data_IF_302234121164
#
_entry.id   IF_302234121164
#
_cell.length_a   1.000
_cell.length_b   1.000
_cell.length_c   1.000
_cell.angle_alpha   90.00
_cell.angle_beta   90.00
_cell.angle_gamma   90.00
#
_symmetry.space_group_name_H-M   'P 1'
#
loop_
_entity.id
_entity.type
_entity.pdbx_description
1 polymer ?
#
# COMPACT_ATOMS: atom_id res chain seq x y z
N UNK A 1 7.15 -14.77 21.58
CA UNK A 1 6.95 -13.37 22.08
C UNK A 1 7.51 -12.56 21.13
N UNK A 2 7.40 -11.97 20.47
CA UNK A 2 8.37 -10.99 19.82
C UNK A 2 8.76 -10.07 20.65
N UNK A 3 9.88 -9.32 20.84
CA UNK A 3 10.28 -8.23 21.94
C UNK A 3 9.09 -7.01 21.12
N UNK A 4 8.82 -7.22 20.36
CA UNK A 4 8.19 -5.78 19.60
C UNK A 4 7.26 -5.79 19.69
N UNK A 5 6.55 -6.94 20.02
CA UNK A 5 4.75 -6.41 20.26
C UNK A 5 4.81 -6.26 21.67
N UNK A 6 5.52 -6.86 22.32
CA UNK A 6 5.32 -6.53 23.96
C UNK A 6 5.37 -5.12 23.96
N UNK A 7 6.29 -4.27 23.49
CA UNK A 7 6.33 -2.81 23.70
C UNK A 7 5.11 -2.67 23.25
N UNK A 8 4.86 -2.53 22.12
CA UNK A 8 3.90 -1.94 21.08
C UNK A 8 2.69 -1.52 22.04
N UNK A 9 2.29 -3.36 23.07
CA UNK A 9 0.92 -3.24 24.05
C UNK A 9 1.58 -2.17 25.00
N UNK A 10 2.59 -2.23 25.35
CA UNK A 10 2.79 -1.17 26.93
C UNK A 10 2.94 -0.24 26.03
N UNK A 11 3.08 0.61 24.93
CA UNK A 11 2.86 2.25 24.43
C UNK A 11 1.43 2.04 24.36
N UNK A 12 0.44 1.47 24.25
CA UNK A 12 -0.58 1.67 24.11
C UNK A 12 -1.59 2.08 25.17
N UNK A 13 -1.18 1.23 26.36
CA UNK A 13 -1.59 0.97 28.04
C UNK A 13 -1.04 2.35 28.50
N UNK A 14 -0.35 3.06 27.84
CA UNK A 14 0.62 4.21 28.62
C UNK A 14 -0.28 5.16 27.83
N UNK A 15 -0.52 5.44 26.60
CA UNK A 15 -1.54 6.40 26.18
C UNK A 15 -2.68 6.97 26.70
N UNK A 16 -3.01 5.84 27.31
CA UNK A 16 -4.53 5.61 27.93
C UNK A 16 -4.57 6.72 29.39
N UNK A 17 -3.19 6.43 29.90
CA UNK A 17 -3.09 6.83 31.02
C UNK A 17 -2.82 8.64 31.09
N UNK A 18 -2.94 9.16 29.92
CA UNK A 18 -2.80 10.76 30.07
C UNK A 18 -1.12 11.14 29.68
N UNK A 19 -0.24 10.60 30.18
CA UNK A 19 1.53 10.25 29.82
C UNK A 19 1.61 10.38 28.64
N UNK A 20 1.12 11.89 27.58
CA UNK A 20 1.19 11.89 26.52
C UNK A 20 3.10 12.19 25.90
N UNK A 21 3.74 12.72 26.70
CA UNK A 21 4.97 13.49 26.79
C UNK A 21 5.97 12.10 26.89
N UNK A 22 5.96 10.92 27.74
CA UNK A 22 6.63 10.24 27.58
C UNK A 22 6.37 9.23 26.75
N UNK A 23 5.30 9.22 25.98
CA UNK A 23 5.12 8.02 25.43
C UNK A 23 5.38 8.43 23.67
N UNK A 24 6.00 9.79 23.35
CA UNK A 24 6.54 10.06 22.37
C UNK A 24 7.56 9.92 21.87
N UNK A 25 8.54 9.90 23.16
CA UNK A 25 10.23 9.85 23.11
C UNK A 25 10.23 8.33 23.48
N UNK A 26 9.34 7.88 24.13
CA UNK A 26 9.53 6.04 24.25
C UNK A 26 9.03 5.46 22.47
N UNK A 27 8.63 6.52 21.68
CA UNK A 27 8.42 5.59 19.90
C UNK A 27 10.02 5.99 19.84
N UNK A 28 10.31 7.30 19.79
CA UNK A 28 11.64 7.73 18.96
C UNK A 28 12.66 6.82 19.21
N UNK A 29 12.80 6.28 20.90
CA UNK A 29 13.54 5.32 21.53
C UNK A 29 13.61 4.36 21.05
N UNK A 30 12.49 3.54 20.83
CA UNK A 30 11.89 2.39 20.74
C UNK A 30 12.24 2.11 18.69
N UNK A 31 12.03 3.31 17.93
CA UNK A 31 12.43 3.07 16.60
C UNK A 31 13.96 3.27 15.87
N UNK A 32 14.74 4.08 17.04
CA UNK A 32 16.22 4.29 16.78
C UNK A 32 16.96 2.66 17.16
N UNK A 33 16.34 1.93 18.32
CA UNK A 33 16.72 0.71 18.64
C UNK A 33 16.45 -0.20 17.17
N UNK A 34 15.37 -0.15 16.53
CA UNK A 34 15.18 -1.01 15.46
C UNK A 34 15.82 -0.74 14.49
N UNK A 35 16.02 0.25 14.07
CA UNK A 35 16.70 0.87 12.86
C UNK A 35 18.79 0.21 13.38
N UNK A 36 18.87 0.28 14.53
CA UNK A 36 20.04 -0.41 14.55
C UNK A 36 20.19 -1.64 14.57
N UNK A 37 19.22 -2.35 15.35
CA UNK A 37 19.23 -4.23 15.09
C UNK A 37 19.19 -4.37 13.78
N UNK A 38 18.70 -4.22 12.68
CA UNK A 38 18.51 -4.19 11.17
C UNK A 38 19.99 -4.11 10.58
N UNK A 39 20.84 -2.85 11.22
CA UNK A 39 22.46 -2.54 10.45
C UNK A 39 23.04 -3.26 11.05
N UNK A 40 23.30 -3.68 12.53
CA UNK A 40 23.73 -4.84 12.93
C UNK A 40 23.39 -6.06 12.11
N UNK A 41 22.22 -6.66 11.72
CA UNK A 41 22.04 -7.73 11.14
C UNK A 41 22.66 -7.83 9.29
N UNK A 42 22.55 -6.80 8.88
CA UNK A 42 23.39 -6.08 7.33
C UNK A 42 24.74 -6.46 7.75
N UNK A 43 25.49 -5.88 9.11
CA UNK A 43 26.87 -6.27 8.76
C UNK A 43 26.94 -7.55 9.05
N UNK A 44 26.62 -7.86 10.09
CA UNK A 44 27.16 -9.48 10.74
C UNK A 44 26.78 -10.72 9.57
N UNK A 45 25.72 -10.33 8.36
CA UNK A 45 25.60 -11.05 7.37
C UNK A 45 25.72 -10.82 6.04
N UNK A 46 26.79 -10.13 5.76
CA UNK A 46 27.83 -9.07 4.90
C UNK A 46 28.32 -10.52 4.48
N UNK A 47 28.12 -11.02 3.11
CA UNK A 47 28.86 -12.13 2.70
C UNK A 47 30.41 -11.55 2.56
N UNK A 48 31.31 -12.50 3.59
CA UNK A 48 32.19 -12.41 3.91
C UNK A 48 33.21 -12.85 2.15
N UNK A 49 33.49 -11.92 1.13
CA UNK A 49 34.19 -11.90 -0.09
C UNK A 49 35.15 -12.73 0.25
N UNK A 50 35.80 -14.39 0.31
CA UNK A 50 36.34 -15.26 -0.29
C UNK A 50 37.31 -14.45 -1.23
N UNK A 51 38.79 -14.62 -0.64
CA UNK A 51 39.41 -13.66 -1.64
C UNK A 51 40.00 -14.86 -3.01
N UNK A 52 39.24 -14.47 -4.23
CA UNK A 52 39.56 -15.81 -4.89
C UNK A 52 40.97 -15.06 -5.61
N UNK A 53 41.98 -16.00 -5.72
CA UNK A 53 43.57 -16.09 -6.25
C UNK A 53 43.85 -14.91 -6.59
N UNK A 54 45.01 -14.61 -5.96
CA UNK A 54 46.40 -14.09 -6.24
C UNK A 54 46.20 -12.57 -7.62
N UNK A 55 45.91 -11.70 -6.71
CA UNK A 55 47.22 -10.56 -7.21
C UNK A 55 46.91 -9.80 -5.57
N UNK A 56 48.01 -9.24 -5.47
CA UNK A 56 48.55 -8.13 -4.20
C UNK A 56 47.39 -7.06 -4.49
N UNK A 57 46.42 -6.63 -3.64
CA UNK A 57 45.71 -6.01 -3.40
C UNK A 57 45.79 -5.96 -2.36
N UNK A 58 46.27 -4.72 -0.86
CA UNK A 58 46.09 -4.84 0.19
C UNK A 58 44.58 -4.22 0.98
N UNK A 59 44.14 -3.52 -0.08
CA UNK A 59 42.83 -2.95 0.32
C UNK A 59 42.08 -3.62 1.23
N UNK A 60 41.97 -4.92 0.61
CA UNK A 60 40.97 -5.57 1.61
C UNK A 60 40.79 -6.02 2.88
N UNK A 61 42.04 -5.92 3.82
CA UNK A 61 42.66 -5.97 4.78
C UNK A 61 41.80 -4.43 5.46
N UNK A 62 41.88 -3.46 5.48
CA UNK A 62 41.74 -2.24 5.69
C UNK A 62 40.21 -1.79 6.02
N UNK A 63 39.06 -2.95 5.20
CA UNK A 63 37.70 -2.71 4.96
C UNK A 63 37.08 -3.44 6.21
N UNK A 64 37.86 -4.82 6.73
CA UNK A 64 37.58 -5.57 7.46
C UNK A 64 37.83 -4.99 8.90
N UNK A 65 38.40 -3.99 9.21
CA UNK A 65 39.19 -3.76 10.63
C UNK A 65 38.08 -2.35 10.89
N UNK A 66 37.53 -1.79 10.06
CA UNK A 66 36.64 -0.66 9.79
C UNK A 66 35.62 -1.22 10.10
N UNK A 67 35.07 -1.97 9.03
CA UNK A 67 33.92 -2.64 9.57
C UNK A 67 33.58 -3.49 11.15
N UNK A 68 34.58 -4.07 11.40
CA UNK A 68 34.59 -4.23 12.94
C UNK A 68 34.83 -3.27 14.00
N UNK A 69 35.40 -1.97 13.64
CA UNK A 69 34.86 -0.67 14.49
C UNK A 69 33.36 -0.36 14.92
N UNK A 70 33.14 0.02 13.38
CA UNK A 70 31.50 0.18 13.23
C UNK A 70 31.05 -1.00 13.90
N UNK A 71 30.92 -2.13 13.75
CA UNK A 71 29.91 -2.95 14.97
C UNK A 71 30.29 -2.40 16.23
N UNK A 72 31.47 -2.39 16.70
CA UNK A 72 31.87 -2.11 18.23
C UNK A 72 31.47 -0.88 18.48
N UNK A 73 31.24 0.49 17.47
CA UNK A 73 30.59 1.20 18.21
C UNK A 73 28.72 1.29 18.12
N UNK A 74 28.63 0.69 16.61
CA UNK A 74 27.03 0.04 17.11
C UNK A 74 26.35 -0.19 18.33
N UNK A 75 27.03 -1.16 18.83
CA UNK A 75 27.13 -2.22 20.12
C UNK A 75 27.03 -0.98 20.99
N UNK A 76 28.06 0.13 21.45
CA UNK A 76 27.96 0.57 22.55
C UNK A 76 26.55 1.88 22.66
N UNK A 77 26.29 2.47 21.30
CA UNK A 77 25.05 3.18 20.77
C UNK A 77 23.90 2.49 21.62
N UNK A 78 23.65 0.86 21.45
CA UNK A 78 22.60 0.62 21.30
C UNK A 78 22.12 0.00 22.72
N UNK A 79 23.88 -0.11 23.70
CA UNK A 79 24.04 0.21 25.09
C UNK A 79 22.93 0.86 26.18
N UNK A 80 23.86 2.21 25.28
CA UNK A 80 23.18 3.77 25.82
C UNK A 80 21.63 3.79 25.76
N UNK A 81 20.88 3.36 24.42
CA UNK A 81 19.75 3.77 24.43
C UNK A 81 19.07 2.92 25.17
N UNK A 82 19.41 1.79 25.21
CA UNK A 82 18.69 0.69 26.24
C UNK A 82 18.73 1.18 27.45
N UNK A 83 19.98 1.54 27.95
CA UNK A 83 19.95 2.66 29.09
C UNK A 83 19.10 3.14 29.74
N UNK A 84 18.95 4.43 28.58
CA UNK A 84 18.07 5.29 28.65
C UNK A 84 16.42 4.94 28.59
N UNK A 85 16.07 3.97 27.69
CA UNK A 85 14.65 3.19 27.50
C UNK A 85 14.57 2.66 29.04
N UNK A 86 15.46 2.11 29.63
CA UNK A 86 15.09 1.51 31.11
C UNK A 86 14.66 2.30 32.03
N UNK A 87 15.43 3.51 32.08
CA UNK A 87 15.09 4.74 32.86
C UNK A 87 14.22 5.67 32.39
N UNK A 88 13.56 5.90 31.45
CA UNK A 88 12.43 6.04 31.22
C UNK A 88 11.14 5.51 31.64
N UNK A 89 11.30 4.06 31.23
CA UNK A 89 10.12 3.04 31.66
C UNK A 89 10.33 2.89 33.61
N UNK A 90 11.02 3.04 33.77
CA UNK A 90 11.41 3.21 35.49
C UNK A 90 10.57 4.64 36.20
N UNK A 91 10.69 5.36 35.57
CA UNK A 91 10.01 7.07 35.43
C UNK A 91 8.77 6.84 35.66
N UNK A 92 8.18 6.17 34.61
CA UNK A 92 6.75 6.22 34.21
C UNK A 92 5.84 5.01 35.07
N UNK A 93 6.93 3.84 35.57
CA UNK A 93 5.88 3.05 36.66
C UNK A 93 5.96 3.40 37.84
N UNK A 94 6.81 4.43 38.33
CA UNK A 94 6.71 5.39 39.51
C UNK A 94 6.05 6.65 39.58
N UNK A 95 5.09 6.56 38.68
CA UNK A 95 4.61 8.09 38.53
C UNK A 95 5.04 9.12 38.74
N UNK A 96 7.18 9.24 39.46
CA UNK A 96 7.54 10.02 39.30
C UNK A 96 7.29 11.18 38.08
N UNK A 97 7.05 12.27 37.67
CA UNK A 97 7.64 12.93 36.69
C UNK A 97 9.27 13.01 36.55
N UNK A 98 9.59 12.97 35.21
CA UNK A 98 11.10 12.52 35.07
C UNK A 98 11.42 14.13 36.04
N UNK A 99 12.05 14.45 36.89
CA UNK A 99 12.51 15.21 37.46
C UNK A 99 14.22 15.65 36.89
N UNK A 100 13.71 16.99 35.94
CA UNK A 100 14.55 17.68 35.26
C UNK A 100 15.04 18.77 36.67
N UNK A 101 16.60 18.43 37.19
CA UNK A 101 16.93 19.39 38.12
C UNK A 101 16.19 20.59 38.32
N UNK A 102 15.85 21.40 37.47
CA UNK A 102 15.25 22.80 36.96
C UNK A 102 14.52 23.42 37.57
N UNK A 103 13.58 22.23 37.65
CA UNK A 103 11.90 22.81 38.24
C UNK A 103 11.06 23.64 36.92
N UNK A 104 11.65 23.71 36.29
CA UNK A 104 10.55 24.70 35.17
C UNK A 104 9.87 23.50 34.09
N UNK A 105 8.39 23.74 34.36
CA UNK A 105 7.47 23.14 33.17
C UNK A 105 7.92 23.73 32.24
N UNK A 106 8.79 23.97 31.26
CA UNK A 106 8.48 24.80 29.78
C UNK A 106 7.29 24.42 29.09
N UNK A 107 6.80 25.23 28.19
CA UNK A 107 5.68 24.91 27.66
C UNK A 107 6.79 24.60 26.74
N UNK A 108 6.14 23.03 25.96
CA UNK A 108 7.05 22.44 24.68
C UNK A 108 6.94 22.98 23.67
N UNK A 109 8.23 23.44 23.47
CA UNK A 109 8.05 23.88 21.86
C UNK A 109 7.50 23.03 20.85
N UNK A 110 6.57 23.14 20.75
CA UNK A 110 6.30 22.04 18.99
C UNK A 110 7.04 22.65 18.59
N UNK A 111 7.67 21.36 17.84
CA UNK A 111 8.98 21.61 17.08
C UNK A 111 8.30 21.27 15.86
N UNK A 112 8.32 22.26 15.01
CA UNK A 112 7.77 22.32 13.73
C UNK A 112 8.16 21.41 12.78
N UNK A 113 9.77 20.62 12.87
CA UNK A 113 9.74 18.96 12.61
C UNK A 113 8.83 18.23 12.57
N UNK A 114 8.22 17.91 13.97
CA UNK A 114 7.32 17.29 14.47
C UNK A 114 5.77 17.22 13.06
N UNK A 115 5.31 18.32 12.67
CA UNK A 115 4.30 18.59 12.10
C UNK A 115 4.44 18.20 11.04
N UNK A 116 5.87 18.29 10.61
CA UNK A 116 5.81 18.38 9.09
C UNK A 116 6.38 16.91 8.60
N UNK A 117 6.90 16.00 9.84
CA UNK A 117 7.11 14.89 9.65
C UNK A 117 5.37 14.11 10.06
N UNK A 118 4.57 14.36 10.69
CA UNK A 118 2.98 14.09 10.42
C UNK A 118 2.60 14.17 9.44
N UNK A 119 2.48 15.60 8.82
CA UNK A 119 1.90 15.57 7.41
C UNK A 119 2.50 14.75 6.38
N UNK A 120 3.80 14.43 6.35
CA UNK A 120 4.39 13.72 5.32
C UNK A 120 3.86 12.71 5.38
N UNK A 121 3.76 11.67 6.69
CA UNK A 121 3.01 10.46 7.30
C UNK A 121 1.69 10.13 6.75
N UNK A 122 0.74 11.44 6.85
CA UNK A 122 -0.30 11.37 6.15
C UNK A 122 -0.42 11.59 4.46
N UNK A 123 0.25 12.26 4.21
CA UNK A 123 0.16 12.14 2.54
C UNK A 123 0.57 11.08 2.08
N UNK A 124 1.84 9.90 2.52
CA UNK A 124 2.52 8.82 1.95
C UNK A 124 1.37 8.25 2.24
N UNK A 125 0.41 7.94 3.41
CA UNK A 125 -0.72 7.20 3.53
C UNK A 125 -1.85 7.46 2.53
N UNK A 126 -2.44 8.60 2.36
CA UNK A 126 -2.86 8.85 1.22
C UNK A 126 -2.50 8.81 -0.44
N UNK A 127 -1.67 8.55 -0.42
CA UNK A 127 -0.79 7.61 -1.76
C UNK A 127 -1.15 6.95 -2.11
N UNK A 128 -0.77 5.93 -1.08
CA UNK A 128 -0.55 4.28 -0.79
C UNK A 128 -2.42 4.33 -0.78
N UNK A 129 -3.18 4.86 -0.51
CA UNK A 129 -4.28 3.97 -0.45
C UNK A 129 -4.56 4.66 -2.00
N UNK A 130 -4.48 5.20 -2.38
CA UNK A 130 -5.24 5.37 -4.00
C UNK A 130 -4.22 5.31 -4.70
N UNK A 131 -2.92 4.67 -4.32
CA UNK A 131 -2.75 3.42 -5.07
C UNK A 131 -2.99 1.93 -5.07
N UNK A 132 -3.36 1.99 -4.30
CA UNK A 132 -4.00 0.21 -3.87
C UNK A 132 -5.68 0.54 -4.06
N UNK A 133 -6.22 1.12 -4.20
CA UNK A 133 -7.90 1.31 -4.83
C UNK A 133 -7.63 1.30 -6.19
N UNK A 134 -6.53 1.94 -7.09
CA UNK A 134 -6.43 1.90 -8.16
C UNK A 134 -5.89 0.59 -9.10
N UNK A 135 -4.98 0.12 -7.96
CA UNK A 135 -4.35 -1.34 -8.49
C UNK A 135 -5.74 -2.56 -8.08
N UNK A 136 -6.89 -2.10 -7.37
CA UNK A 136 -8.01 -3.33 -7.10
C UNK A 136 -8.80 -3.09 -8.05
N UNK A 137 -9.07 -1.71 -8.03
CA UNK A 137 -9.88 -1.07 -9.67
C UNK A 137 -9.72 -1.80 -10.77
N UNK A 138 -8.31 -1.71 -11.16
CA UNK A 138 -7.64 -1.87 -12.22
C UNK A 138 -8.03 -4.12 -12.13
N UNK A 139 -7.64 -4.34 -11.25
CA UNK A 139 -7.63 -5.92 -10.98
C UNK A 139 -9.18 -6.39 -11.54
N UNK A 140 -10.20 -5.73 -10.20
CA UNK A 140 -11.88 -6.07 -10.48
C UNK A 140 -12.20 -6.07 -12.18
N UNK A 141 -11.58 -4.58 -12.54
CA UNK A 141 -11.90 -4.68 -14.19
C UNK A 141 -11.41 -5.81 -14.61
N UNK A 142 -10.47 -5.97 -14.83
CA UNK A 142 -9.68 -7.34 -15.37
C UNK A 142 -10.99 -8.52 -15.50
N UNK A 143 -10.97 -8.84 -14.25
CA UNK A 143 -11.67 -10.01 -13.73
C UNK A 143 -13.31 -9.97 -14.26
N UNK A 144 -14.08 -8.62 -14.68
CA UNK A 144 -15.22 -8.31 -14.88
C UNK A 144 -15.02 -8.54 -16.65
N UNK A 145 -13.90 -8.04 -17.21
CA UNK A 145 -13.85 -8.69 -18.28
C UNK A 145 -13.48 -9.58 -19.06
N UNK A 146 -12.95 -10.40 -18.13
CA UNK A 146 -12.62 -12.04 -18.38
C UNK A 146 -14.04 -12.63 -18.37
N UNK A 147 -15.16 -12.23 -16.91
CA UNK A 147 -16.27 -12.73 -16.61
C UNK A 147 -17.45 -12.71 -18.29
N UNK A 148 -17.72 -11.67 -18.67
CA UNK A 148 -18.24 -11.11 -19.86
C UNK A 148 -17.77 -12.14 -21.05
N UNK A 149 -16.52 -12.20 -21.16
CA UNK A 149 -16.07 -13.22 -22.46
C UNK A 149 -15.91 -14.32 -22.01
N UNK A 150 -16.13 -15.07 -21.17
CA UNK A 150 -16.70 -16.07 -20.73
C UNK A 150 -17.64 -16.58 -20.74
N UNK A 151 -19.16 -15.99 -20.39
CA UNK A 151 -20.47 -15.54 -21.02
C UNK A 151 -20.74 -15.81 -22.67
N UNK A 152 -19.93 -15.07 -23.12
CA UNK A 152 -19.88 -14.94 -24.79
C UNK A 152 -20.18 -16.14 -25.54
N UNK A 153 -18.86 -16.95 -24.85
CA UNK A 153 -18.09 -17.85 -25.31
C UNK A 153 -19.26 -19.18 -25.12
N UNK A 154 -19.57 -19.14 -23.38
CA UNK A 154 -20.51 -20.05 -23.31
C UNK A 154 -22.38 -19.76 -23.44
N UNK A 155 -23.00 -19.02 -23.96
CA UNK A 155 -23.75 -18.46 -24.87
C UNK A 155 -23.86 -19.14 -26.71
N UNK A 156 -22.69 -18.39 -26.63
CA UNK A 156 -22.73 -18.57 -28.58
C UNK A 156 -21.78 -19.79 -29.16
N UNK A 157 -20.97 -20.63 -28.02
CA UNK A 157 -20.68 -21.91 -28.74
C UNK A 157 -19.09 -21.38 -29.21
N UNK A 158 -18.79 -20.17 -28.63
CA UNK A 158 -17.38 -19.59 -29.97
C UNK A 158 -16.26 -21.02 -29.39
N UNK A 159 -15.32 -20.81 -31.18
CA UNK A 159 -14.40 -21.41 -31.18
C UNK A 159 -13.12 -21.16 -30.09
N UNK A 160 -12.23 -21.75 -30.16
CA UNK A 160 -10.78 -21.19 -29.62
C UNK A 160 -10.37 -20.00 -30.13
N UNK A 161 -9.97 -20.15 -31.47
CA UNK A 161 -9.46 -18.74 -32.60
C UNK A 161 -10.82 -17.56 -32.10
N UNK A 162 -12.10 -17.60 -32.64
CA UNK A 162 -12.84 -16.67 -32.30
C UNK A 162 -12.59 -16.63 -30.79
N UNK A 163 -12.85 -16.97 -29.64
CA UNK A 163 -12.27 -16.53 -28.15
C UNK A 163 -10.98 -15.47 -28.17
N UNK A 164 -10.34 -15.88 -28.78
CA UNK A 164 -8.67 -15.35 -28.99
C UNK A 164 -9.13 -13.70 -29.40
N UNK A 165 -9.90 -13.86 -30.90
CA UNK A 165 -10.15 -12.59 -31.30
C UNK A 165 -11.30 -11.49 -30.23
N UNK A 166 -12.05 -12.18 -30.10
CA UNK A 166 -13.14 -11.65 -28.97
C UNK A 166 -12.58 -11.19 -27.60
N UNK A 167 -11.71 -11.58 -27.01
CA UNK A 167 -10.38 -11.26 -26.54
C UNK A 167 -10.17 -9.90 -26.63
N UNK A 168 -9.22 -9.84 -27.54
CA UNK A 168 -8.39 -9.01 -28.25
C UNK A 168 -9.16 -7.72 -28.73
N UNK A 169 -10.47 -7.94 -29.15
CA UNK A 169 -11.27 -6.67 -28.94
C UNK A 169 -11.50 -6.06 -28.61
N UNK A 170 -12.39 -6.81 -27.10
CA UNK A 170 -12.92 -6.58 -25.87
C UNK A 170 -11.97 -6.06 -25.10
N UNK A 171 -10.41 -6.20 -24.83
CA UNK A 171 -9.36 -5.52 -24.13
C UNK A 171 -9.20 -4.17 -24.72
N UNK A 172 -9.17 -4.22 -25.91
CA UNK A 172 -8.82 -2.73 -26.93
C UNK A 172 -10.02 -1.95 -26.08
N UNK A 173 -11.74 -2.27 -26.29
CA UNK A 173 -11.89 -1.35 -25.79
C UNK A 173 -12.19 -1.42 -24.66
N UNK A 174 -11.80 -2.11 -23.78
CA UNK A 174 -11.79 -1.41 -22.48
C UNK A 174 -10.34 -0.30 -22.33
N UNK A 175 -9.35 -0.49 -22.74
CA UNK A 175 -8.29 0.31 -22.89
C UNK A 175 -8.70 1.79 -23.51
N UNK A 176 -9.61 1.54 -24.18
CA UNK A 176 -10.53 2.99 -24.89
C UNK A 176 -11.55 3.64 -23.98
N UNK A 177 -12.24 2.74 -23.58
CA UNK A 177 -13.29 3.48 -22.40
C UNK A 177 -12.24 4.05 -21.33
N UNK A 178 -11.24 3.55 -20.66
CA UNK A 178 -10.13 3.58 -20.00
C UNK A 178 -9.76 5.36 -20.54
N UNK A 179 -9.29 5.41 -21.41
CA UNK A 179 -8.73 6.38 -21.90
C UNK A 179 -9.83 7.34 -22.14
N UNK A 180 -11.02 7.14 -22.69
CA UNK A 180 -12.35 8.79 -22.37
C UNK A 180 -12.54 8.37 -21.31
N UNK A 181 -12.58 7.80 -20.23
CA UNK A 181 -12.48 7.80 -18.99
C UNK A 181 -11.68 9.32 -17.82
N UNK A 182 -10.69 9.01 -18.25
CA UNK A 182 -9.41 9.47 -18.22
C UNK A 182 -8.61 10.69 -18.80
N UNK A 183 -9.56 11.09 -20.34
CA UNK A 183 -9.13 12.41 -20.67
C UNK A 183 -10.30 12.94 -20.66
N UNK A 184 -11.51 12.99 -20.16
CA UNK A 184 -12.77 13.78 -20.20
C UNK A 184 -12.47 15.33 -18.68
N UNK A 185 -13.12 16.06 -19.73
CA UNK A 185 -13.04 16.91 -19.07
C UNK A 185 -14.12 17.42 -17.68
N UNK A 186 -14.31 17.73 -16.39
CA UNK A 186 -15.03 17.83 -15.54
C UNK A 186 -16.58 18.45 -16.07
N UNK A 187 -17.48 17.63 -16.13
CA UNK A 187 -19.06 18.17 -16.63
C UNK A 187 -18.68 18.04 -18.10
N UNK A 188 -17.67 17.33 -18.74
CA UNK A 188 -18.01 16.51 -20.24
C UNK A 188 -18.94 15.34 -20.10
N UNK A 189 -19.70 15.41 -21.51
CA UNK A 189 -20.39 14.33 -21.56
C UNK A 189 -19.78 13.32 -22.38
N UNK A 190 -19.84 12.40 -21.87
CA UNK A 190 -18.30 11.15 -22.21
C UNK A 190 -19.65 10.47 -23.10
N UNK A 191 -20.85 10.12 -23.16
CA UNK A 191 -22.04 9.41 -23.86
C UNK A 191 -22.28 8.63 -24.85
N UNK A 192 -21.82 10.17 -25.92
CA UNK A 192 -21.25 9.85 -27.23
C UNK A 192 -20.48 8.60 -27.60
N UNK A 193 -19.29 9.15 -27.01
CA UNK A 193 -17.74 8.58 -27.13
C UNK A 193 -17.75 6.91 -26.73
N UNK A 194 -18.99 6.45 -25.49
CA UNK A 194 -19.09 5.65 -25.21
C UNK A 194 -19.73 4.67 -26.08
N UNK A 195 -20.92 5.20 -26.56
CA UNK A 195 -21.47 4.66 -27.86
C UNK A 195 -20.61 4.22 -29.07
N UNK A 196 -20.04 5.11 -29.33
CA UNK A 196 -19.10 5.07 -30.60
C UNK A 196 -18.63 3.91 -29.89
N UNK A 197 -17.31 3.71 -29.05
CA UNK A 197 -17.01 2.63 -28.49
C UNK A 197 -17.34 1.31 -28.32
N UNK A 198 -18.89 1.45 -28.00
CA UNK A 198 -19.61 0.33 -27.99
C UNK A 198 -20.06 -0.46 -29.99
N UNK A 199 -20.55 0.52 -30.55
CA UNK A 199 -21.01 0.39 -32.01
C UNK A 199 -19.67 -0.19 -32.38
N UNK A 200 -18.69 0.54 -32.35
CA UNK A 200 -17.36 -0.72 -33.16
C UNK A 200 -16.82 -1.88 -32.54
N UNK A 201 -16.86 -1.91 -31.36
CA UNK A 201 -16.75 -3.28 -30.93
C UNK A 201 -17.53 -4.27 -31.25
N UNK A 202 -19.05 -3.75 -31.12
CA UNK A 202 -19.94 -4.35 -31.77
C UNK A 202 -19.77 -5.12 -32.98
N UNK A 203 -19.39 -3.98 -33.85
CA UNK A 203 -19.21 -4.17 -35.84
C UNK A 203 -17.88 -5.24 -35.92
N UNK A 204 -16.92 -5.10 -35.09
CA UNK A 204 -15.97 -6.16 -34.51
C UNK A 204 -16.07 -7.14 -34.03
N UNK A 205 -16.62 -7.73 -33.17
CA UNK A 205 -17.08 -8.92 -32.65
C UNK A 205 -18.03 -9.59 -33.45
N UNK A 206 -18.99 -8.96 -34.43
CA UNK A 206 -20.03 -9.16 -35.48
C UNK A 206 -19.18 -9.74 -36.53
N UNK A 207 -18.01 -9.06 -36.81
CA UNK A 207 -17.14 -9.75 -38.35
C UNK A 207 -16.23 -11.06 -37.52
N UNK A 208 -16.82 -11.66 -36.67
CA UNK A 208 -15.75 -13.00 -35.89
C UNK A 208 -16.49 -13.67 -35.75
N UNK A 209 -18.01 -13.85 -35.72
CA UNK A 209 -18.63 -14.66 -35.45
C UNK A 209 -19.57 -15.35 -36.72
N UNK A 210 -19.96 -16.44 -36.64
CA UNK A 210 -21.07 -16.81 -37.59
C UNK A 210 -21.84 -16.31 -37.74
N UNK A 211 -22.95 -16.00 -39.44
CA UNK A 211 -24.21 -15.17 -39.25
C UNK A 211 -25.33 -15.79 -37.92
N UNK A 212 -25.20 -17.20 -37.94
CA UNK A 212 -26.35 -17.82 -36.26
C UNK A 212 -25.49 -17.38 -34.83
N UNK A 213 -24.48 -16.72 -35.12
CA UNK A 213 -24.03 -16.33 -33.63
C UNK A 213 -24.13 -14.91 -33.45
N UNK A 214 -23.91 -14.42 -34.79
CA UNK A 214 -24.87 -12.80 -34.90
C UNK A 214 -25.91 -12.27 -34.24
N UNK A 215 -26.54 -13.26 -34.59
CA UNK A 215 -28.15 -12.82 -34.40
C UNK A 215 -28.34 -13.15 -32.61
N UNK A 216 -27.59 -14.58 -31.85
CA UNK A 216 -27.89 -14.67 -30.38
C UNK A 216 -27.13 -13.60 -29.74
N UNK A 217 -25.82 -12.87 -30.31
CA UNK A 217 -24.71 -11.77 -29.92
C UNK A 217 -26.23 -11.00 -29.61
N UNK A 218 -26.95 -10.15 -30.70
CA UNK A 218 -27.86 -9.27 -30.74
C UNK A 218 -29.04 -9.20 -30.05
N UNK A 219 -29.32 -10.20 -29.56
CA UNK A 219 -29.99 -10.55 -28.16
C UNK A 219 -29.51 -10.51 -27.00
N UNK A 220 -28.49 -10.44 -26.76
CA UNK A 220 -27.72 -10.53 -25.34
C UNK A 220 -27.18 -9.06 -25.25
N UNK A 221 -26.66 -8.47 -26.53
CA UNK A 221 -26.62 -7.25 -26.45
C UNK A 221 -27.26 -6.16 -26.06
N UNK A 222 -28.97 -6.66 -26.32
CA UNK A 222 -30.14 -5.63 -25.93
C UNK A 222 -30.68 -5.88 -24.83
N UNK A 223 -29.77 -6.61 -23.78
CA UNK A 223 -30.16 -7.12 -22.31
C UNK A 223 -28.87 -6.61 -21.71
N UNK A 224 -28.52 -5.67 -21.52
CA UNK A 224 -27.48 -5.17 -20.58
C UNK A 224 -27.05 -5.53 -19.52
N UNK A 225 -28.53 -5.68 -19.03
CA UNK A 225 -28.71 -6.52 -17.43
C UNK A 225 -28.31 -7.83 -17.53
N UNK A 226 -27.98 -8.49 -18.35
CA UNK A 226 -27.58 -9.83 -18.42
C UNK A 226 -26.22 -9.82 -18.47
N UNK A 227 -25.47 -8.96 -19.16
CA UNK A 227 -24.60 -9.19 -19.81
C UNK A 227 -23.45 -8.35 -18.03
N UNK A 228 -23.58 -7.88 -17.55
CA UNK A 228 -23.45 -6.95 -16.68
C UNK A 228 -23.69 -7.83 -15.09
N UNK A 229 -24.41 -9.23 -14.99
CA UNK A 229 -24.28 -9.49 -13.75
C UNK A 229 -24.73 -9.13 -13.06
N UNK A 230 -26.11 -8.25 -12.50
CA UNK A 230 -26.80 -8.02 -11.61
C UNK A 230 -26.30 -7.68 -10.54
N UNK A 231 -25.23 -6.86 -10.71
CA UNK A 231 -24.23 -6.81 -9.54
C UNK A 231 -24.10 -5.35 -9.41
N UNK A 232 -23.79 -3.87 -10.51
CA UNK A 232 -23.95 -2.87 -10.74
C UNK A 232 -25.18 -1.71 -9.63
N UNK A 233 -25.80 -2.01 -9.40
CA UNK A 233 -27.13 -1.53 -8.49
C UNK A 233 -27.39 -1.70 -7.38
N UNK A 234 -26.81 -2.68 -6.40
CA UNK A 234 -26.52 -2.80 -4.98
C UNK A 234 -26.09 -2.00 -4.13
N UNK A 235 -26.61 -0.58 -3.93
CA UNK A 235 -26.37 0.18 -3.09
C UNK A 235 -25.97 0.11 -1.87
N UNK A 236 -24.92 -0.20 -1.50
CA UNK A 236 -23.95 0.04 -0.08
C UNK A 236 -24.07 1.55 0.53
N UNK A 237 -25.18 1.73 0.34
CA UNK A 237 -25.71 2.70 1.46
C UNK A 237 -26.06 1.44 3.05
N UNK A 238 -24.89 1.47 3.14
CA UNK A 238 -24.11 1.17 4.85
C UNK A 238 -23.57 2.19 5.34
N UNK A 239 -24.30 3.14 5.59
CA UNK A 239 -25.01 3.30 6.82
C UNK A 239 -24.13 4.44 7.46
N UNK A 240 -23.89 5.69 7.55
CA UNK A 240 -23.85 6.70 7.98
C UNK A 240 -24.00 6.53 9.82
N UNK A 241 -23.06 5.81 10.51
CA UNK A 241 -23.53 6.02 11.78
C UNK A 241 -22.31 7.30 12.20
N UNK A 242 -22.90 8.61 12.04
CA UNK A 242 -22.99 9.74 12.94
C UNK A 242 -22.94 9.50 14.21
N UNK A 243 -22.20 9.51 15.26
CA UNK A 243 -22.92 9.99 16.62
C UNK A 243 -24.02 11.05 16.96
N UNK A 244 -25.01 11.10 16.54
CA UNK A 244 -25.97 12.80 17.01
C UNK A 244 -25.84 11.99 18.39
N UNK A 245 -25.86 13.45 18.89
CA UNK A 245 -25.64 13.61 20.81
C UNK A 245 -26.67 12.70 21.50
N UNK A 246 -26.40 12.80 22.96
CA UNK A 246 -27.25 13.11 24.04
C UNK A 246 -25.62 13.69 25.30
#
# INVERSE_FOLDING_TARGET
>A
MNKCSAISAFVALLACAGVAFSVVELRRVSGSLSAMEDRLAKLENAPVAQPAGNAASTSGAASMTEVTQEIKKLKAEMAQVKTEQESIVAAVKTGAPPKNPDGVVASVPVNPDIEAAVEAVLAKKEQAKKDADAKRNSEWMGRATQGMIDNLVKELGLTEQQKTQVTEIVNKQSVAFRDALTNRKDGEDTREKFVAIKTETDTQIKAVLTPEQGVKYDEIAKNPTSMFGGGFGGGRRSGGRGPEGN
#
